data_IF_288211086048
#
_entry.id   IF_288211086048
#
_cell.length_a   1.000
_cell.length_b   1.000
_cell.length_c   1.000
_cell.angle_alpha   90.00
_cell.angle_beta   90.00
_cell.angle_gamma   90.00
#
_symmetry.space_group_name_H-M   'P 1'
#
loop_
_entity.id
_entity.type
_entity.pdbx_description
1 polymer ?
#
# COMPACT_ATOMS: atom_id res chain seq x y z
N UNK A 1 16.72 -16.32 1.21
CA UNK A 1 16.72 -14.82 -0.04
C UNK A 1 16.49 -14.09 0.22
N UNK A 2 16.53 -12.71 -0.20
CA UNK A 2 15.39 -11.77 -0.12
C UNK A 2 16.07 -11.35 -1.49
N UNK A 3 14.94 -10.52 -2.38
CA UNK A 3 14.73 -9.55 -3.47
C UNK A 3 14.06 -8.51 -2.79
N UNK A 4 14.36 -7.45 -3.50
CA UNK A 4 13.94 -6.02 -3.18
C UNK A 4 14.38 -5.33 -4.50
N UNK A 5 13.35 -4.63 -4.51
CA UNK A 5 12.70 -3.74 -6.02
C UNK A 5 12.08 -2.27 -5.78
N UNK A 6 11.39 -1.59 -6.38
CA UNK A 6 10.36 -0.90 -6.85
C UNK A 6 10.65 0.29 -6.38
N UNK A 7 10.54 0.64 -4.87
CA UNK A 7 10.87 1.96 -3.98
C UNK A 7 12.13 1.96 -3.24
N UNK A 8 13.05 0.97 -3.26
CA UNK A 8 14.12 0.60 -3.21
C UNK A 8 15.12 1.92 -3.75
N UNK A 9 14.89 2.04 -5.45
CA UNK A 9 15.38 2.56 -6.83
C UNK A 9 14.60 4.17 -6.21
N UNK A 10 14.13 4.34 -5.37
CA UNK A 10 13.68 5.76 -5.25
C UNK A 10 13.25 6.46 -6.76
N UNK A 11 12.39 5.73 -7.37
CA UNK A 11 11.80 6.31 -8.83
C UNK A 11 12.82 6.06 -9.71
N UNK A 12 13.54 5.05 -9.83
CA UNK A 12 14.35 4.92 -10.77
C UNK A 12 15.08 2.83 -10.76
N UNK A 13 15.31 2.96 -11.71
CA UNK A 13 15.36 1.02 -11.99
C UNK A 13 16.53 1.05 -11.26
N UNK A 14 16.69 0.42 -10.28
CA UNK A 14 17.21 -0.19 -8.71
C UNK A 14 16.43 -1.33 -8.39
N UNK A 15 17.21 -2.49 -8.23
CA UNK A 15 16.78 -3.76 -7.48
C UNK A 15 18.22 -4.48 -6.37
N UNK A 16 17.74 -4.91 -5.70
CA UNK A 16 19.10 -5.66 -4.86
C UNK A 16 18.37 -7.03 -4.17
N UNK A 17 19.28 -8.17 -4.57
CA UNK A 17 18.90 -9.30 -3.53
C UNK A 17 20.32 -9.56 -3.19
N UNK A 18 19.82 -10.36 -1.51
CA UNK A 18 20.90 -11.02 -0.75
C UNK A 18 20.25 -11.88 0.08
N UNK A 19 21.14 -12.89 1.03
CA UNK A 19 20.47 -14.00 1.82
C UNK A 19 21.94 -14.30 2.64
N UNK A 20 21.31 -15.84 3.11
CA UNK A 20 22.94 -16.22 3.65
C UNK A 20 23.82 -16.68 2.84
N UNK A 21 24.96 -16.63 3.45
CA UNK A 21 26.27 -16.50 2.88
C UNK A 21 26.35 -18.01 1.93
N UNK A 22 26.21 -19.13 2.55
CA UNK A 22 26.15 -20.39 1.82
C UNK A 22 24.78 -20.38 0.54
N UNK A 23 24.10 -19.33 0.15
CA UNK A 23 23.39 -19.38 -0.83
C UNK A 23 24.46 -17.69 -1.65
N UNK A 24 24.82 -17.00 -1.29
CA UNK A 24 25.26 -15.92 -2.00
C UNK A 24 26.53 -16.46 -2.60
N UNK A 25 27.39 -17.18 -2.04
CA UNK A 25 28.45 -18.32 -2.59
C UNK A 25 28.36 -18.60 -3.95
N UNK A 26 27.25 -19.29 -4.31
CA UNK A 26 27.06 -19.77 -5.57
C UNK A 26 27.00 -18.36 -6.88
N UNK A 27 27.42 -17.19 -6.21
CA UNK A 27 27.37 -15.96 -7.53
C UNK A 27 28.73 -16.13 -7.70
N UNK A 28 28.73 -16.31 -9.23
CA UNK A 28 30.00 -15.86 -9.97
C UNK A 28 30.65 -14.64 -9.12
N UNK A 29 32.35 -14.29 -8.88
CA UNK A 29 33.47 -15.69 -9.34
C UNK A 29 33.57 -16.93 -8.20
N UNK A 30 32.70 -16.61 -7.24
CA UNK A 30 32.99 -17.55 -6.18
C UNK A 30 32.08 -18.78 -6.51
N UNK A 31 31.25 -18.81 -7.11
CA UNK A 31 30.02 -19.84 -7.47
C UNK A 31 29.75 -19.93 -9.17
N UNK A 32 29.21 -20.57 -9.44
CA UNK A 32 29.23 -20.99 -11.38
C UNK A 32 27.94 -20.42 -11.44
N UNK A 33 27.27 -19.57 -10.95
CA UNK A 33 26.14 -18.61 -11.31
C UNK A 33 25.75 -17.62 -11.60
N UNK A 34 25.94 -17.07 -12.84
CA UNK A 34 26.34 -15.47 -13.60
C UNK A 34 25.46 -14.78 -13.30
N UNK A 35 25.51 -13.53 -13.30
CA UNK A 35 24.14 -12.37 -12.97
C UNK A 35 25.42 -11.03 -13.34
N UNK A 36 24.58 -10.93 -14.50
CA UNK A 36 25.14 -9.37 -14.63
C UNK A 36 23.72 -8.25 -15.51
N UNK A 37 23.90 -7.24 -15.59
CA UNK A 37 22.78 -6.01 -16.94
C UNK A 37 23.54 -5.13 -16.83
N UNK A 38 23.39 -4.60 -18.16
CA UNK A 38 23.22 -3.32 -19.21
C UNK A 38 23.54 -2.25 -18.03
N UNK A 39 22.41 -2.05 -16.89
CA UNK A 39 22.16 -1.12 -16.55
C UNK A 39 22.32 -1.59 -14.82
N UNK A 40 22.55 -2.59 -14.44
CA UNK A 40 23.25 -2.90 -13.18
C UNK A 40 24.65 -2.05 -12.67
N UNK A 41 24.15 -1.38 -11.60
CA UNK A 41 25.32 -0.79 -10.93
C UNK A 41 25.26 0.99 -11.29
N UNK A 42 24.09 1.50 -12.38
CA UNK A 42 23.97 3.07 -12.48
C UNK A 42 23.85 3.67 -12.12
N UNK A 43 25.54 4.77 -11.61
CA UNK A 43 25.17 5.49 -10.91
C UNK A 43 23.74 6.31 -10.47
N UNK A 44 23.40 6.89 -11.18
CA UNK A 44 22.00 7.80 -11.18
C UNK A 44 21.26 6.47 -10.29
N UNK A 45 20.68 5.22 -10.60
CA UNK A 45 20.04 4.67 -9.81
C UNK A 45 20.48 4.33 -8.82
N UNK A 46 21.85 3.92 -8.44
CA UNK A 46 22.06 3.88 -7.25
C UNK A 46 22.32 4.78 -6.47
N UNK A 47 22.66 6.10 -6.46
CA UNK A 47 22.26 6.94 -5.62
C UNK A 47 20.81 7.22 -5.34
N UNK A 48 19.72 7.43 -6.55
CA UNK A 48 19.09 7.60 -5.89
C UNK A 48 18.08 6.33 -4.88
N UNK A 49 18.42 5.35 -4.89
CA UNK A 49 18.34 4.52 -3.75
C UNK A 49 18.94 4.46 -2.66
N UNK A 50 20.57 4.81 -2.90
CA UNK A 50 20.77 5.27 -1.44
C UNK A 50 20.36 6.45 -0.47
N UNK A 51 19.72 7.02 -1.63
CA UNK A 51 19.40 8.67 -1.00
C UNK A 51 17.74 8.10 -0.27
N UNK A 52 17.45 7.51 -1.31
CA UNK A 52 16.00 6.70 -0.63
C UNK A 52 16.05 5.93 0.63
N UNK A 53 17.18 5.15 1.32
CA UNK A 53 17.97 4.67 1.99
C UNK A 53 17.64 5.45 3.13
N UNK A 54 18.42 6.27 3.25
CA UNK A 54 18.65 7.59 3.99
C UNK A 54 18.06 7.64 4.66
N UNK A 55 16.97 8.32 3.77
CA UNK A 55 15.58 8.88 4.19
C UNK A 55 14.48 8.07 4.83
N UNK A 56 14.96 6.81 4.58
CA UNK A 56 13.88 5.71 5.44
C UNK A 56 14.43 5.33 6.28
N UNK A 57 15.73 5.55 7.14
CA UNK A 57 16.61 5.10 7.82
C UNK A 57 16.36 6.05 9.84
N UNK A 58 15.84 6.98 8.68
CA UNK A 58 15.69 8.50 10.07
C UNK A 58 14.51 8.08 11.23
N UNK A 59 14.78 7.54 12.54
CA UNK A 59 14.33 7.47 13.33
C UNK A 59 12.98 7.91 13.55
N UNK A 60 11.74 6.96 13.83
CA UNK A 60 10.85 7.82 13.59
C UNK A 60 10.17 7.59 12.32
N UNK A 61 10.80 7.14 11.42
CA UNK A 61 9.73 7.57 9.81
C UNK A 61 8.77 6.71 9.75
N UNK A 62 9.05 5.11 9.89
CA UNK A 62 8.34 4.22 10.07
C UNK A 62 7.04 4.14 11.11
N UNK A 63 7.45 4.70 12.19
CA UNK A 63 6.48 5.17 12.57
C UNK A 63 5.17 6.24 12.87
N UNK A 64 5.69 6.85 11.85
CA UNK A 64 4.50 8.12 11.48
C UNK A 64 4.14 7.69 10.37
N UNK A 65 4.35 7.02 9.55
CA UNK A 65 3.91 6.06 8.22
C UNK A 65 3.04 5.00 8.55
N UNK A 66 3.08 4.88 9.58
CA UNK A 66 2.15 3.66 10.34
C UNK A 66 0.95 3.91 11.03
N UNK A 67 1.17 5.38 11.71
CA UNK A 67 0.43 6.20 12.39
C UNK A 67 -0.96 7.07 11.31
N UNK A 68 -0.10 7.18 10.08
CA UNK A 68 -0.78 7.77 9.13
C UNK A 68 -1.95 6.72 7.90
N UNK A 69 -1.30 5.54 8.27
CA UNK A 69 -2.33 4.50 7.60
C UNK A 69 -3.16 3.98 8.87
N UNK A 70 -2.75 4.21 9.73
CA UNK A 70 -3.94 3.41 11.04
C UNK A 70 -4.76 4.91 11.10
N UNK A 71 -4.23 5.93 11.52
CA UNK A 71 -5.84 7.03 11.16
C UNK A 71 -6.28 7.12 9.83
N UNK A 72 -6.36 6.92 8.54
CA UNK A 72 -6.85 6.76 7.62
C UNK A 72 -7.87 5.35 7.62
N UNK A 73 -7.54 4.51 8.40
CA UNK A 73 -8.34 3.32 7.76
C UNK A 73 -9.45 2.80 9.22
N UNK A 74 -9.10 3.51 10.42
CA UNK A 74 -10.30 3.43 11.31
C UNK A 74 -10.91 4.68 11.09
N UNK A 75 -10.62 6.05 10.66
CA UNK A 75 -11.62 7.21 10.01
C UNK A 75 -12.57 6.32 9.00
N UNK A 76 -12.10 5.92 8.26
CA UNK A 76 -12.74 5.18 7.04
C UNK A 76 -13.72 4.31 7.76
N UNK A 77 -13.40 3.55 8.58
CA UNK A 77 -14.23 2.60 9.62
C UNK A 77 -15.21 3.10 10.21
N UNK A 78 -14.99 4.09 10.93
CA UNK A 78 -16.05 4.80 11.79
C UNK A 78 -17.16 5.09 10.51
N UNK A 79 -16.71 6.65 9.72
CA UNK A 79 -17.61 6.41 8.56
C UNK A 79 -18.75 5.49 8.07
N UNK A 80 -18.10 4.68 7.52
CA UNK A 80 -18.44 3.16 7.09
C UNK A 80 -19.55 3.18 8.45
N UNK A 81 -19.71 2.38 9.25
CA UNK A 81 -20.33 2.36 10.51
C UNK A 81 -21.40 3.74 10.72
N UNK A 82 -20.85 4.63 10.71
CA UNK A 82 -21.97 5.42 10.76
C UNK A 82 -22.81 5.27 9.51
N UNK A 83 -22.61 5.11 8.28
CA UNK A 83 -23.25 5.24 7.59
C UNK A 83 -23.64 3.72 7.15
N UNK A 84 -23.83 2.89 7.71
CA UNK A 84 -23.93 1.30 7.85
C UNK A 84 -23.70 0.55 6.74
N UNK A 85 -22.66 0.75 6.74
CA UNK A 85 -21.62 0.03 5.29
C UNK A 85 -21.05 -0.65 6.04
N UNK A 86 -21.11 -2.14 5.06
CA UNK A 86 -20.16 -3.39 5.36
C UNK A 86 -18.83 -3.23 5.38
N UNK A 87 -18.32 -2.91 6.23
CA UNK A 87 -16.21 -2.41 5.76
C UNK A 87 -15.03 -2.67 6.82
N UNK A 88 -14.82 -3.50 6.25
CA UNK A 88 -13.63 -3.81 7.60
C UNK A 88 -11.98 -3.00 6.73
N UNK A 89 -11.06 -3.05 7.47
CA UNK A 89 -10.00 -2.20 6.96
C UNK A 89 -8.73 -3.61 7.63
N UNK A 90 -7.85 -3.66 7.53
CA UNK A 90 -6.33 -4.03 7.52
C UNK A 90 -5.25 -2.56 6.90
N UNK A 91 -4.48 -3.26 7.96
CA UNK A 91 -3.04 -2.10 8.06
C UNK A 91 -1.79 -2.50 8.55
N UNK A 92 -0.73 -2.22 8.38
CA UNK A 92 0.48 -2.39 8.93
C UNK A 92 1.69 -1.57 8.57
N UNK A 93 2.79 -0.79 8.86
CA UNK A 93 3.37 0.16 8.97
C UNK A 93 2.69 0.81 7.67
N UNK A 94 3.19 1.31 6.93
CA UNK A 94 2.58 2.03 5.55
C UNK A 94 1.59 1.44 4.42
N UNK A 95 1.21 -0.28 4.47
CA UNK A 95 0.72 -0.54 4.02
C UNK A 95 -1.08 -1.11 4.51
N UNK A 96 -1.83 -0.50 3.53
CA UNK A 96 -3.45 -0.77 4.07
C UNK A 96 -3.90 -1.60 2.97
N UNK A 97 -5.14 -2.13 3.43
CA UNK A 97 -6.15 -2.44 2.43
C UNK A 97 -8.06 -2.41 3.69
N UNK A 98 -8.87 -2.58 2.38
CA UNK A 98 -10.24 -2.60 2.65
C UNK A 98 -11.04 -3.57 2.14
N UNK A 99 -11.94 -4.05 2.91
CA UNK A 99 -12.96 -4.42 1.71
C UNK A 99 -14.77 -4.40 2.78
N UNK A 100 -15.51 -4.80 1.84
CA UNK A 100 -17.01 -4.35 1.68
C UNK A 100 -17.49 -6.01 2.24
N UNK A 101 -17.17 -6.15 3.71
CA UNK A 101 -17.86 -7.49 4.18
C UNK A 101 -18.39 -6.98 5.39
N UNK A 102 -19.13 -8.03 5.96
CA UNK A 102 -19.80 -8.23 6.97
C UNK A 102 -18.99 -9.46 8.04
N UNK A 103 -18.16 -9.79 7.34
CA UNK A 103 -17.28 -11.59 7.82
C UNK A 103 -16.02 -10.49 8.18
N UNK A 104 -16.20 -9.81 9.05
CA UNK A 104 -14.31 -9.23 9.54
C UNK A 104 -14.25 -10.75 10.69
N UNK A 105 -12.85 -10.09 10.82
CA UNK A 105 -11.95 -9.23 10.62
C UNK A 105 -11.27 -10.24 8.97
N UNK A 106 -10.35 -9.42 8.20
CA UNK A 106 -9.86 -10.08 6.97
C UNK A 106 -8.39 -10.14 7.45
N UNK A 107 -8.75 -11.91 7.42
CA UNK A 107 -7.28 -12.92 7.26
C UNK A 107 -6.50 -13.27 6.27
N UNK A 108 -7.37 -13.51 5.32
CA UNK A 108 -6.41 -14.29 4.22
C UNK A 108 -7.54 -14.15 2.96
N UNK A 109 -6.73 -14.42 1.59
CA UNK A 109 -7.80 -14.20 0.43
C UNK A 109 -9.29 -14.62 0.28
N UNK A 110 -9.89 -15.71 1.62
CA UNK A 110 -10.89 -16.08 0.84
C UNK A 110 -11.67 -14.93 1.65
N UNK A 111 -11.45 -14.47 2.86
CA UNK A 111 -11.80 -13.55 2.97
C UNK A 111 -12.62 -12.38 2.03
N UNK A 112 -11.67 -12.22 1.40
CA UNK A 112 -11.68 -10.68 0.62
C UNK A 112 -12.25 -11.26 -0.96
N UNK A 113 -11.70 -12.45 -0.86
CA UNK A 113 -12.76 -13.28 -2.41
C UNK A 113 -14.38 -13.24 -2.16
N UNK A 114 -14.91 -13.84 -0.87
CA UNK A 114 -16.00 -13.84 -0.23
C UNK A 114 -16.56 -11.89 0.04
N UNK A 115 -15.83 -10.90 -0.35
CA UNK A 115 -16.65 -9.57 -0.35
C UNK A 115 -17.45 -9.26 -1.18
N UNK A 116 -18.34 -8.44 -1.19
CA UNK A 116 -18.81 -7.73 -2.17
C UNK A 116 -18.14 -6.81 -3.05
N UNK A 117 -17.53 -7.33 -3.87
CA UNK A 117 -16.72 -7.08 -4.92
C UNK A 117 -17.41 -5.57 -5.35
N UNK A 118 -18.40 -5.69 -6.37
CA UNK A 118 -19.47 -4.91 -7.09
C UNK A 118 -19.80 -3.39 -6.21
N UNK A 119 -19.69 -3.33 -4.34
CA UNK A 119 -19.76 -2.53 -3.91
C UNK A 119 -18.58 -1.70 -3.82
N UNK A 120 -17.55 -2.41 -4.06
CA UNK A 120 -15.76 -1.88 -4.04
C UNK A 120 -16.09 -1.22 -5.47
N UNK A 121 -16.63 -2.40 -6.65
CA UNK A 121 -16.57 -0.97 -7.91
C UNK A 121 -17.36 0.28 -8.08
N UNK A 122 -18.18 0.14 -7.23
CA UNK A 122 -19.33 1.20 -6.93
C UNK A 122 -18.09 2.61 -6.17
N UNK A 123 -17.66 1.98 -4.83
CA UNK A 123 -17.05 2.93 -4.32
C UNK A 123 -15.66 3.80 -5.00
N UNK A 124 -15.50 2.67 -5.41
CA UNK A 124 -14.01 3.41 -6.39
C UNK A 124 -14.36 4.08 -7.49
N UNK A 125 -15.16 3.91 -8.07
CA UNK A 125 -15.69 5.29 -8.93
C UNK A 125 -16.55 6.00 -8.77
N UNK A 126 -16.89 6.62 -7.65
CA UNK A 126 -17.80 7.63 -6.97
C UNK A 126 -16.23 8.79 -6.29
N UNK A 127 -15.12 7.69 -5.64
CA UNK A 127 -14.15 8.34 -4.93
C UNK A 127 -13.17 8.91 -6.13
N UNK A 128 -13.00 8.28 -7.62
CA UNK A 128 -12.82 8.85 -8.66
C UNK A 128 -13.17 10.55 -9.20
N UNK A 129 -15.08 10.07 -8.82
CA UNK A 129 -15.35 11.65 -9.10
C UNK A 129 -15.20 12.31 -7.70
N UNK A 130 -14.47 11.89 -6.68
CA UNK A 130 -14.20 13.15 -5.75
C UNK A 130 -12.81 13.30 -5.70
N UNK A 131 -11.75 13.27 -6.88
CA UNK A 131 -10.70 13.01 -7.30
C UNK A 131 -9.63 12.07 -6.67
N UNK A 132 -9.98 10.86 -5.82
CA UNK A 132 -9.78 10.17 -4.99
C UNK A 132 -8.86 9.10 -5.72
N UNK A 133 -7.87 8.82 -5.92
CA UNK A 133 -7.48 7.50 -6.80
C UNK A 133 -7.14 6.43 -5.71
N UNK A 134 -8.02 5.11 -4.98
CA UNK A 134 -6.99 3.77 -4.42
C UNK A 134 -6.79 3.09 -5.53
N UNK A 135 -6.63 2.39 -5.14
CA UNK A 135 -6.16 0.73 -6.48
C UNK A 135 -7.66 0.22 -6.86
N UNK A 136 -7.27 0.21 -8.18
CA UNK A 136 -8.60 -0.56 -8.72
C UNK A 136 -9.20 -1.95 -8.39
N UNK A 137 -8.42 -2.83 -7.69
CA UNK A 137 -9.08 -3.96 -7.35
C UNK A 137 -8.86 -4.13 -5.75
N UNK A 138 -10.01 -4.82 -5.09
CA UNK A 138 -10.15 -5.05 -4.02
C UNK A 138 -8.75 -6.20 -3.01
N UNK A 139 -8.22 -6.56 -4.11
CA UNK A 139 -7.02 -7.47 -3.82
C UNK A 139 -5.59 -6.85 -4.01
N UNK A 140 -5.36 -5.38 -4.30
CA UNK A 140 -4.39 -4.89 -4.02
C UNK A 140 -4.30 -4.40 -2.57
N UNK A 141 -3.02 -4.01 -2.15
CA UNK A 141 -3.12 -3.34 -1.02
C UNK A 141 -2.63 -2.04 -1.47
N UNK A 142 -3.10 -0.76 -0.67
CA UNK A 142 -2.95 0.69 -0.97
C UNK A 142 -1.66 0.76 -0.43
N UNK A 143 -0.89 2.10 -0.79
CA UNK A 143 0.59 2.38 0.56
C UNK A 143 0.52 3.98 0.35
N UNK A 144 0.54 4.07 1.66
CA UNK A 144 0.66 5.65 2.40
C UNK A 144 2.04 5.96 2.22
N UNK A 145 2.24 7.36 1.74
CA UNK A 145 3.76 8.04 1.31
C UNK A 145 3.61 9.04 2.91
N UNK A 146 5.14 9.12 3.01
CA UNK A 146 5.04 9.98 3.71
C UNK A 146 4.87 11.54 3.59
N UNK A 147 4.78 11.71 2.27
CA UNK A 147 4.61 13.12 1.74
C UNK A 147 2.57 13.34 1.79
N UNK A 148 1.70 11.91 1.84
CA UNK A 148 0.40 12.51 2.43
C UNK A 148 0.38 13.10 3.76
N UNK A 149 0.22 14.32 3.57
CA UNK A 149 -0.04 15.22 4.80
C UNK A 149 -1.62 15.12 4.99
N UNK A 150 -1.66 15.49 6.81
CA UNK A 150 -3.19 15.34 7.25
C UNK A 150 -4.31 16.37 6.66
N UNK A 151 -3.85 17.11 5.27
CA UNK A 151 -4.94 17.50 4.38
C UNK A 151 -4.74 16.31 3.35
N UNK A 152 -4.16 15.70 2.71
CA UNK A 152 -4.81 14.60 1.90
C UNK A 152 -5.22 13.62 2.56
N UNK A 153 -5.13 13.08 3.83
CA UNK A 153 -5.60 12.03 4.58
C UNK A 153 -7.13 12.85 4.77
N UNK A 154 -7.80 14.18 4.95
CA UNK A 154 -9.01 14.91 5.76
C UNK A 154 -9.76 14.64 4.51
N UNK A 155 -9.08 15.23 3.15
CA UNK A 155 -9.74 15.52 2.20
C UNK A 155 -9.88 13.71 1.58
N UNK A 156 -9.47 12.83 1.73
CA UNK A 156 -9.64 11.50 1.65
C UNK A 156 -10.72 11.03 2.37
N UNK A 157 -11.00 11.71 3.37
CA UNK A 157 -11.95 11.21 4.44
C UNK A 157 -13.54 11.62 4.22
N UNK A 158 -13.21 13.37 4.18
CA UNK A 158 -14.34 13.61 3.79
C UNK A 158 -15.21 13.08 2.46
N UNK A 159 -14.19 12.86 1.25
CA UNK A 159 -14.57 12.42 0.15
C UNK A 159 -15.23 10.93 0.34
N UNK A 160 -14.65 10.13 1.19
CA UNK A 160 -15.22 8.69 1.42
C UNK A 160 -16.70 8.81 2.66
N UNK A 161 -17.22 9.91 3.39
CA UNK A 161 -18.49 10.14 4.31
C UNK A 161 -19.22 10.73 2.89
N UNK A 162 -18.67 11.17 2.45
CA UNK A 162 -20.18 11.68 0.99
C UNK A 162 -20.58 10.42 -0.20
N UNK A 163 -18.92 9.37 0.12
CA UNK A 163 -19.39 8.34 -0.82
C UNK A 163 -20.35 7.58 -0.50
N UNK A 164 -19.83 7.33 1.14
CA UNK A 164 -20.41 6.23 1.88
C UNK A 164 -22.11 6.71 2.17
N UNK A 165 -22.02 8.01 2.59
CA UNK A 165 -23.69 8.24 2.14
C UNK A 165 -24.88 8.34 0.85
N UNK A 166 -24.02 8.59 -0.15
CA UNK A 166 -24.52 7.90 -1.36
C UNK A 166 -24.96 6.68 -1.81
N UNK A 167 -24.01 6.21 -1.47
CA UNK A 167 -24.08 4.31 -1.62
C UNK A 167 -25.33 3.78 -0.25
N UNK A 168 -24.94 4.05 0.64
CA UNK A 168 -26.46 4.21 2.01
C UNK A 168 -27.62 4.91 1.19
N UNK A 169 -28.09 5.96 0.47
CA UNK A 169 -29.29 5.96 -0.47
C UNK A 169 -29.59 5.26 -1.22
N UNK A 170 -28.94 4.85 -1.99
CA UNK A 170 -29.25 3.21 -3.06
C UNK A 170 -29.72 2.16 -2.04
N UNK A 171 -29.63 1.90 -1.08
CA UNK A 171 -29.53 0.78 -0.30
C UNK A 171 -30.78 0.47 -0.12
N UNK A 172 -31.52 1.86 0.18
CA UNK A 172 -32.84 1.62 1.03
C UNK A 172 -33.68 1.89 -0.39
#
# INVERSE_FOLDING_TARGET
>A
MTALGKIIGGGLPAAAFGGRDKIMSYLSPEGPVYQAGTLSGNPIAMNAGYTTLKYIEKPGFFEKLHLKSEKLMLEMKKIAIKNKIPFEVVFEGGMFGFSFTENGPIKNYNDIANSKTSLFKEFFHLMLEENIYFAPSPFEAGFMSSEHSEVEIDCTLSAVEKVFQNIAKKSI
#
